data_IF_769659545062
#
_entry.id   IF_769659545062
#
_cell.length_a   1.000
_cell.length_b   1.000
_cell.length_c   1.000
_cell.angle_alpha   90.00
_cell.angle_beta   90.00
_cell.angle_gamma   90.00
#
_symmetry.space_group_name_H-M   'P 1'
#
loop_
_entity.id
_entity.type
_entity.pdbx_description
1 polymer ?
#
# COMPACT_ATOMS: atom_id res chain seq x y z
N UNK A 1 -30.37 -62.30 -30.22
CA UNK A 1 -29.71 -60.81 -30.87
C UNK A 1 -29.72 -59.72 -30.59
N UNK A 2 -28.78 -58.82 -30.81
CA UNK A 2 -29.01 -57.01 -30.09
C UNK A 2 -28.07 -57.09 -28.79
N UNK A 3 -26.78 -57.43 -28.98
CA UNK A 3 -25.50 -56.72 -28.24
C UNK A 3 -26.20 -54.86 -28.38
N UNK A 4 -26.52 -54.26 -27.51
CA UNK A 4 -26.31 -52.78 -27.70
C UNK A 4 -25.19 -52.33 -27.14
N UNK A 5 -24.36 -51.63 -27.87
CA UNK A 5 -23.07 -50.96 -27.33
C UNK A 5 -22.94 -49.67 -26.80
N UNK A 6 -22.81 -49.64 -25.47
CA UNK A 6 -22.63 -48.25 -24.62
C UNK A 6 -20.93 -47.62 -24.70
N UNK A 7 -21.42 -46.73 -25.70
CA UNK A 7 -19.92 -46.39 -25.59
C UNK A 7 -20.11 -44.85 -24.14
N UNK A 8 -19.41 -45.05 -23.47
CA UNK A 8 -18.96 -43.91 -22.17
C UNK A 8 -17.96 -43.25 -22.49
N UNK A 9 -18.26 -42.23 -23.31
CA UNK A 9 -17.11 -41.09 -23.10
C UNK A 9 -17.20 -40.27 -22.25
N UNK A 10 -15.75 -40.20 -21.46
CA UNK A 10 -15.29 -40.03 -20.21
C UNK A 10 -14.85 -38.23 -20.56
N UNK A 11 -15.62 -37.44 -20.50
CA UNK A 11 -14.93 -36.13 -20.58
C UNK A 11 -14.01 -35.62 -19.68
N UNK A 12 -12.97 -35.53 -20.14
CA UNK A 12 -11.63 -35.23 -18.99
C UNK A 12 -11.70 -33.96 -19.11
N UNK A 13 -12.15 -33.13 -18.15
CA UNK A 13 -12.27 -31.67 -17.90
C UNK A 13 -10.71 -31.24 -17.42
N UNK A 14 -10.17 -30.63 -18.42
CA UNK A 14 -8.94 -30.07 -18.08
C UNK A 14 -8.86 -28.84 -17.43
N UNK A 15 -8.89 -28.61 -16.07
CA UNK A 15 -8.91 -26.98 -15.73
C UNK A 15 -7.14 -26.87 -16.16
N UNK A 16 -7.17 -25.94 -16.50
CA UNK A 16 -6.29 -25.28 -17.46
C UNK A 16 -5.93 -24.49 -15.48
N UNK A 17 -4.94 -24.65 -15.23
CA UNK A 17 -4.55 -23.56 -14.30
C UNK A 17 -3.58 -22.60 -15.29
N UNK A 18 -4.51 -21.58 -15.26
CA UNK A 18 -3.53 -19.94 -15.43
C UNK A 18 -2.69 -19.93 -14.65
N UNK A 19 -1.26 -19.85 -15.22
CA UNK A 19 -0.57 -18.94 -14.13
C UNK A 19 -0.65 -17.49 -13.92
N UNK A 20 -1.10 -17.01 -13.21
CA UNK A 20 -1.05 -15.36 -13.01
C UNK A 20 0.06 -14.53 -13.31
N UNK A 21 -0.07 -13.42 -13.75
CA UNK A 21 1.10 -12.55 -14.41
C UNK A 21 2.30 -12.06 -13.35
N UNK A 22 3.27 -12.00 -13.66
CA UNK A 22 4.20 -11.25 -12.65
C UNK A 22 3.93 -10.29 -12.51
N UNK A 23 3.00 -8.97 -12.98
CA UNK A 23 2.06 -7.69 -12.38
C UNK A 23 1.29 -8.43 -11.43
N UNK A 24 0.59 -8.92 -11.66
CA UNK A 24 -0.48 -9.36 -10.86
C UNK A 24 -0.12 -9.95 -9.57
N UNK A 25 1.04 -10.96 -9.75
CA UNK A 25 1.38 -11.75 -8.54
C UNK A 25 2.09 -9.99 -7.27
N UNK A 26 2.74 -9.48 -8.27
CA UNK A 26 3.62 -8.27 -7.83
C UNK A 26 2.33 -7.42 -6.84
N UNK A 27 1.58 -7.54 -8.01
CA UNK A 27 0.41 -6.15 -7.17
C UNK A 27 -0.22 -6.77 -5.80
N UNK A 28 -0.65 -8.37 -5.43
CA UNK A 28 -1.17 -9.12 -4.86
C UNK A 28 -0.42 -9.05 -3.16
N UNK A 29 1.12 -9.64 -3.68
CA UNK A 29 1.70 -10.00 -2.57
C UNK A 29 2.87 -8.81 -1.90
N UNK A 30 3.31 -8.05 -3.15
CA UNK A 30 4.55 -6.95 -2.86
C UNK A 30 4.08 -5.60 -2.63
N UNK A 31 3.08 -4.98 -3.15
CA UNK A 31 2.64 -3.49 -3.79
C UNK A 31 2.16 -2.98 -2.05
N UNK A 32 1.37 -3.68 -1.45
CA UNK A 32 1.27 -3.17 0.26
C UNK A 32 2.48 -2.90 0.58
N UNK A 33 3.62 -3.01 0.41
CA UNK A 33 5.08 -2.63 1.09
C UNK A 33 5.96 -2.46 0.34
N UNK A 34 6.59 -2.91 -0.99
CA UNK A 34 7.21 -2.44 -2.21
C UNK A 34 6.38 -1.51 -2.77
N UNK A 35 6.41 -0.42 -2.59
CA UNK A 35 6.04 0.64 -3.21
C UNK A 35 5.94 1.31 -4.44
N UNK A 36 5.28 1.23 -5.80
CA UNK A 36 5.81 2.41 -6.74
C UNK A 36 5.83 4.04 -6.40
N UNK A 37 5.76 4.30 -4.96
CA UNK A 37 5.38 5.51 -4.61
C UNK A 37 6.75 6.07 -3.55
N UNK A 38 7.19 7.30 -4.05
CA UNK A 38 8.36 7.48 -2.67
C UNK A 38 7.98 8.83 -1.81
N UNK A 39 8.15 9.42 -0.88
CA UNK A 39 7.51 10.32 -0.27
C UNK A 39 8.25 11.87 -0.60
N UNK A 40 7.55 12.57 -0.31
CA UNK A 40 8.56 14.04 0.47
C UNK A 40 8.24 13.81 1.92
N UNK A 41 8.91 15.49 2.75
CA UNK A 41 8.28 15.77 3.74
C UNK A 41 6.91 17.00 3.81
N UNK A 42 6.44 17.31 4.78
CA UNK A 42 5.47 18.16 4.84
C UNK A 42 5.99 19.65 4.17
N UNK A 43 7.30 20.15 3.57
CA UNK A 43 7.48 20.76 3.58
C UNK A 43 8.12 20.94 2.15
N UNK A 44 7.89 19.74 1.13
CA UNK A 44 7.83 19.06 0.28
C UNK A 44 9.17 18.97 -0.45
N UNK A 45 10.37 19.11 0.54
CA UNK A 45 11.78 19.27 -0.02
C UNK A 45 12.53 18.16 0.36
N UNK A 46 11.99 17.05 1.14
CA UNK A 46 13.01 16.01 1.35
C UNK A 46 11.92 14.92 1.08
N UNK A 47 13.13 13.80 -0.31
CA UNK A 47 12.20 12.40 0.28
C UNK A 47 12.58 11.65 0.88
N UNK A 48 11.35 10.88 1.38
CA UNK A 48 11.31 9.65 2.42
C UNK A 48 10.71 8.27 2.15
N UNK A 49 10.92 7.97 2.81
CA UNK A 49 10.19 6.33 2.59
C UNK A 49 8.92 6.09 3.10
N UNK A 50 7.85 5.16 2.72
CA UNK A 50 7.01 5.18 3.07
C UNK A 50 6.03 4.25 3.89
N UNK A 51 5.96 2.66 3.18
CA UNK A 51 6.09 2.09 3.95
C UNK A 51 7.44 1.10 4.21
N UNK A 52 7.35 -0.04 5.02
CA UNK A 52 8.06 -0.77 5.89
C UNK A 52 9.67 -1.09 4.69
N UNK A 53 9.33 -1.04 3.64
CA UNK A 53 10.43 -1.14 2.82
C UNK A 53 11.10 -0.47 1.64
N UNK A 54 12.16 -0.74 0.92
CA UNK A 54 12.35 0.23 -0.33
C UNK A 54 11.39 -0.13 -1.30
N UNK A 55 11.60 1.19 -1.57
CA UNK A 55 10.98 2.31 -2.93
C UNK A 55 11.35 1.16 -3.75
N UNK A 56 10.04 0.74 -5.07
CA UNK A 56 10.68 -0.89 -6.37
C UNK A 56 11.12 -0.26 -7.27
N UNK A 57 11.15 0.95 -7.61
CA UNK A 57 11.76 1.60 -8.45
C UNK A 57 13.30 1.36 -8.40
N UNK A 58 13.62 2.41 -7.10
CA UNK A 58 15.05 2.04 -6.54
C UNK A 58 15.92 0.52 -6.15
N UNK A 59 15.03 -0.47 -5.61
CA UNK A 59 14.69 -1.81 -5.36
C UNK A 59 15.80 -2.31 -6.61
N UNK A 60 14.77 -2.37 -7.75
CA UNK A 60 15.14 -2.93 -9.13
C UNK A 60 16.52 -2.15 -9.61
N UNK A 61 16.52 -0.78 -9.71
CA UNK A 61 17.60 -0.13 -10.01
C UNK A 61 19.07 -0.68 -9.47
N UNK A 62 18.87 -0.74 -8.54
CA UNK A 62 20.16 -1.28 -6.83
C UNK A 62 20.31 -3.05 -7.37
N UNK A 63 19.81 -3.25 -7.05
CA UNK A 63 19.56 -5.10 -7.92
C UNK A 63 20.19 -5.03 -9.10
N UNK A 64 20.00 -4.15 -9.77
CA UNK A 64 20.39 -4.32 -11.73
C UNK A 64 21.97 -4.12 -11.60
N UNK A 65 22.21 -3.07 -10.56
CA UNK A 65 23.57 -2.82 -10.61
C UNK A 65 24.84 -3.53 -9.79
N UNK A 66 23.83 -4.40 -8.98
CA UNK A 66 24.49 -5.44 -8.54
C UNK A 66 24.61 -6.88 -8.90
N UNK A 67 23.67 -6.98 -10.14
CA UNK A 67 23.80 -8.43 -10.72
C UNK A 67 24.36 -8.35 -11.59
N UNK A 68 25.33 -8.95 -12.86
CA UNK A 68 25.79 -9.00 -13.59
C UNK A 68 24.66 -9.06 -14.82
N UNK A 69 23.38 -10.30 -14.92
CA UNK A 69 22.58 -10.45 -15.67
C UNK A 69 21.06 -10.74 -15.27
N UNK A 70 20.43 -10.82 -15.68
CA UNK A 70 19.07 -11.38 -15.80
C UNK A 70 18.84 -12.73 -14.73
N UNK A 71 19.82 -13.59 -15.09
CA UNK A 71 19.71 -15.29 -13.92
C UNK A 71 19.96 -14.60 -12.83
N UNK A 72 21.27 -13.91 -12.57
CA UNK A 72 21.40 -13.62 -11.24
C UNK A 72 20.62 -12.67 -10.21
N UNK A 73 20.00 -12.17 -10.99
CA UNK A 73 18.80 -10.79 -10.80
C UNK A 73 17.84 -11.82 -10.45
N UNK A 74 17.05 -12.87 -10.83
CA UNK A 74 16.05 -13.44 -10.79
C UNK A 74 16.23 -14.54 -9.81
N UNK A 75 17.50 -15.33 -9.69
CA UNK A 75 18.01 -15.87 -8.72
C UNK A 75 17.99 -15.67 -7.04
N UNK A 76 18.77 -14.35 -6.99
CA UNK A 76 18.55 -12.90 -5.94
C UNK A 76 17.10 -13.09 -5.51
N UNK A 77 16.28 -12.27 -5.93
CA UNK A 77 15.15 -12.34 -5.70
C UNK A 77 14.37 -13.52 -5.37
N UNK A 78 14.34 -14.86 -6.05
CA UNK A 78 13.59 -15.66 -5.68
C UNK A 78 14.03 -16.35 -4.16
N UNK A 79 15.59 -16.31 -4.06
CA UNK A 79 16.29 -16.49 -2.81
C UNK A 79 16.19 -15.70 -1.25
N UNK A 80 15.86 -14.36 -1.62
CA UNK A 80 15.62 -13.46 -1.04
C UNK A 80 13.89 -13.83 -0.23
N UNK A 81 13.22 -13.56 -1.36
CA UNK A 81 11.72 -13.47 -1.13
C UNK A 81 11.44 -15.30 -0.39
N UNK A 82 12.00 -16.06 -0.71
CA UNK A 82 11.51 -17.49 0.21
C UNK A 82 12.26 -17.58 1.70
N UNK A 83 14.04 -16.66 1.51
CA UNK A 83 14.82 -17.06 2.86
C UNK A 83 15.00 -15.66 2.96
N UNK A 84 14.65 -14.31 3.24
CA UNK A 84 15.49 -13.32 3.60
C UNK A 84 16.23 -13.55 4.96
N UNK A 85 17.41 -12.65 4.71
CA UNK A 85 18.58 -12.29 5.51
C UNK A 85 19.38 -11.27 5.44
N UNK A 86 19.85 -10.98 7.40
CA UNK A 86 20.34 -10.02 6.94
C UNK A 86 22.00 -10.37 5.85
N UNK A 87 22.41 -11.01 6.16
CA UNK A 87 23.55 -11.68 5.41
C UNK A 87 23.33 -11.31 3.72
N UNK A 88 22.08 -11.76 3.41
CA UNK A 88 21.72 -11.86 1.93
C UNK A 88 21.10 -10.24 1.39
N UNK A 89 21.13 -9.12 2.59
CA UNK A 89 20.63 -8.03 1.70
C UNK A 89 21.62 -7.64 1.38
N UNK A 90 21.20 -7.47 -0.15
CA UNK A 90 21.82 -6.21 -0.67
C UNK A 90 21.90 -4.54 -0.47
N UNK A 91 21.15 -4.04 0.34
CA UNK A 91 20.51 -2.86 0.83
C UNK A 91 22.29 -2.52 2.42
N UNK A 92 22.59 -3.89 2.88
CA UNK A 92 23.61 -3.55 4.04
C UNK A 92 22.67 -3.04 5.20
N UNK A 93 23.52 -2.65 6.62
CA UNK A 93 23.26 -2.41 7.96
C UNK A 93 21.99 -1.41 7.80
N UNK A 94 21.99 -0.23 6.62
CA UNK A 94 21.47 0.72 7.20
C UNK A 94 19.74 0.37 6.95
N UNK A 95 19.66 -0.10 5.60
CA UNK A 95 18.37 -0.10 5.28
C UNK A 95 17.74 -1.38 5.77
N UNK A 96 18.47 -2.23 6.57
CA UNK A 96 17.75 -3.30 7.65
C UNK A 96 17.49 -2.63 8.98
N UNK A 97 18.41 -1.35 9.28
CA UNK A 97 17.49 -0.58 10.25
C UNK A 97 16.46 0.28 9.85
N UNK A 98 16.18 0.84 8.68
CA UNK A 98 15.08 1.58 8.78
C UNK A 98 13.86 1.07 7.96
N UNK A 99 14.21 -0.27 7.42
CA UNK A 99 12.73 -1.57 7.14
C UNK A 99 13.06 -2.21 7.79
N UNK A 100 13.63 -2.78 8.99
CA UNK A 100 14.07 -4.01 9.40
C UNK A 100 13.97 -5.21 7.94
N UNK A 101 13.88 -6.60 8.52
CA UNK A 101 13.86 -7.52 7.45
C UNK A 101 12.68 -8.03 6.68
N UNK A 102 12.83 -8.11 5.60
CA UNK A 102 11.47 -8.54 4.75
C UNK A 102 11.21 -9.87 4.86
N UNK A 103 9.60 -9.91 5.66
CA UNK A 103 8.81 -11.08 5.60
C UNK A 103 9.30 -12.10 4.73
N UNK A 104 9.24 -13.80 4.84
CA UNK A 104 9.51 -14.55 4.17
C UNK A 104 8.25 -15.23 3.24
N UNK A 105 8.19 -15.28 2.26
CA UNK A 105 6.78 -15.73 1.51
C UNK A 105 6.80 -17.17 1.17
N UNK A 106 7.95 -17.89 1.83
CA UNK A 106 8.26 -19.62 1.60
C UNK A 106 7.00 -20.06 1.83
N UNK A 107 6.37 -20.48 0.88
CA UNK A 107 5.00 -21.51 0.87
C UNK A 107 3.37 -20.41 0.79
N UNK A 108 3.94 -19.41 0.28
CA UNK A 108 3.33 -18.22 -0.12
C UNK A 108 3.22 -18.20 -1.85
N UNK A 109 4.29 -18.07 -2.16
CA UNK A 109 4.74 -18.52 -3.81
C UNK A 109 5.39 -19.31 -4.48
N UNK A 110 4.71 -20.41 -5.15
CA UNK A 110 5.09 -21.04 -5.67
C UNK A 110 6.66 -20.52 -6.43
N UNK A 111 7.76 -21.70 -6.92
CA UNK A 111 9.03 -21.58 -7.65
C UNK A 111 8.26 -21.05 -9.03
N UNK A 112 7.27 -21.18 -9.35
CA UNK A 112 6.77 -20.51 -10.99
C UNK A 112 6.29 -18.96 -10.96
N UNK A 113 5.52 -18.97 -9.29
CA UNK A 113 5.29 -17.10 -9.27
C UNK A 113 5.99 -16.68 -9.28
N UNK A 114 7.20 -16.80 -7.84
CA UNK A 114 8.15 -15.85 -7.52
C UNK A 114 9.00 -15.97 -8.67
N UNK A 115 9.42 -17.55 -9.61
CA UNK A 115 10.01 -16.83 -10.87
C UNK A 115 9.12 -15.74 -11.99
N UNK A 116 7.40 -15.61 -11.78
CA UNK A 116 7.01 -15.00 -12.82
C UNK A 116 7.46 -13.27 -12.56
N UNK A 117 7.20 -13.38 -10.76
CA UNK A 117 7.27 -11.99 -10.22
C UNK A 117 9.03 -11.50 -10.66
N UNK A 118 10.12 -12.41 -10.35
CA UNK A 118 11.16 -11.85 -10.77
C UNK A 118 11.56 -11.39 -12.04
N UNK A 119 10.84 -11.91 -12.59
CA UNK A 119 10.79 -11.48 -14.42
C UNK A 119 10.18 -10.57 -14.30
N UNK A 120 8.86 -9.85 -14.24
CA UNK A 120 8.70 -8.80 -14.10
C UNK A 120 9.12 -7.72 -13.63
N UNK A 121 10.00 -7.90 -12.70
CA UNK A 121 10.53 -6.86 -11.80
C UNK A 121 11.99 -6.38 -12.41
N UNK A 122 12.43 -7.79 -13.48
CA UNK A 122 13.66 -7.51 -14.36
C UNK A 122 13.21 -6.73 -15.63
N UNK A 123 12.15 -7.55 -16.73
CA UNK A 123 11.87 -7.10 -17.95
C UNK A 123 11.19 -5.93 -17.88
N UNK A 124 10.08 -6.22 -17.70
CA UNK A 124 9.09 -5.50 -17.21
C UNK A 124 7.97 -4.06 -16.81
N UNK A 125 8.37 -4.18 -15.05
CA UNK A 125 8.73 -3.51 -14.50
C UNK A 125 8.92 -2.08 -15.08
N UNK A 126 7.43 -1.00 -15.50
CA UNK A 126 7.67 0.39 -15.52
C UNK A 126 7.83 0.42 -16.71
N UNK A 127 7.99 -0.61 -17.97
CA UNK A 127 7.86 -0.66 -19.13
C UNK A 127 6.05 -0.75 -19.48
N UNK A 128 5.05 -0.71 -19.01
CA UNK A 128 4.25 -0.84 -19.39
C UNK A 128 3.22 0.60 -18.69
N UNK A 129 3.93 0.76 -18.08
CA UNK A 129 3.08 2.50 -16.77
C UNK A 129 2.89 3.10 -17.77
N UNK A 130 1.87 3.31 -18.54
CA UNK A 130 0.88 5.05 -19.01
C UNK A 130 -0.32 5.14 -17.48
N UNK A 131 0.12 5.00 -16.88
CA UNK A 131 -0.54 5.19 -15.80
C UNK A 131 0.59 5.51 -14.66
N UNK A 132 0.02 7.15 -13.95
CA UNK A 132 0.77 8.09 -13.80
C UNK A 132 1.38 7.05 -12.50
N UNK A 133 2.39 6.93 -12.68
CA UNK A 133 2.92 6.29 -10.89
C UNK A 133 3.08 7.67 -10.06
N UNK A 134 2.74 7.48 -9.02
CA UNK A 134 2.38 8.71 -7.49
C UNK A 134 3.15 8.02 -6.86
N UNK A 135 3.47 8.86 -5.74
CA UNK A 135 4.73 9.19 -4.40
C UNK A 135 4.23 9.62 -2.93
N UNK A 136 4.79 9.85 -2.06
CA UNK A 136 3.64 9.88 -0.77
C UNK A 136 4.12 10.33 0.50
N UNK A 137 4.18 11.84 1.22
CA UNK A 137 4.59 12.43 2.22
C UNK A 137 4.45 11.68 4.16
N UNK A 138 5.66 10.34 3.97
CA UNK A 138 5.45 10.39 5.66
C UNK A 138 5.98 11.34 6.68
N UNK A 139 5.24 11.44 7.46
CA UNK A 139 5.68 11.90 8.91
C UNK A 139 6.51 11.55 9.96
N UNK A 140 7.06 11.39 10.57
CA UNK A 140 7.29 11.30 12.14
C UNK A 140 6.66 11.71 13.34
N UNK A 141 5.58 12.13 13.77
CA UNK A 141 5.13 12.19 15.04
C UNK A 141 4.95 10.84 15.98
N UNK A 142 4.99 11.80 17.32
CA UNK A 142 4.75 10.88 17.97
C UNK A 142 3.03 10.12 18.42
N UNK A 143 3.00 9.63 17.43
CA UNK A 143 1.30 9.16 16.77
C UNK A 143 1.10 8.28 17.59
N UNK A 144 -0.26 8.32 18.53
CA UNK A 144 -0.89 7.45 19.27
C UNK A 144 -0.57 5.95 18.68
N UNK A 145 -0.84 4.79 18.88
CA UNK A 145 -1.15 3.54 19.01
C UNK A 145 -2.27 3.70 17.72
N UNK A 146 -3.71 4.59 18.01
CA UNK A 146 -5.19 4.58 17.81
C UNK A 146 -4.99 4.97 16.17
N UNK A 147 -4.29 5.70 16.03
CA UNK A 147 -4.26 6.30 14.41
C UNK A 147 -3.59 5.05 13.82
N UNK A 148 -2.71 4.66 13.75
CA UNK A 148 -1.69 3.83 13.46
C UNK A 148 -2.81 2.31 13.38
N UNK A 149 -3.37 2.03 14.59
CA UNK A 149 -4.26 0.58 14.23
C UNK A 149 -5.73 1.25 13.66
N UNK A 150 -6.20 1.99 13.58
CA UNK A 150 -8.06 2.13 13.26
C UNK A 150 -7.71 3.11 12.15
N UNK A 151 -6.65 4.17 11.33
CA UNK A 151 -7.40 5.01 10.42
C UNK A 151 -5.66 4.83 9.56
N UNK A 152 -4.76 4.22 9.64
CA UNK A 152 -3.03 4.60 8.51
C UNK A 152 -3.42 3.67 7.52
N UNK A 153 -4.69 2.45 7.93
CA UNK A 153 -4.67 1.61 6.92
C UNK A 153 -5.33 1.83 5.38
N UNK A 154 -6.00 3.28 5.62
CA UNK A 154 -6.76 3.62 4.47
C UNK A 154 -6.32 5.16 4.11
N UNK A 155 -6.06 6.16 5.97
CA UNK A 155 -5.51 7.45 5.39
C UNK A 155 -4.26 7.68 5.63
N UNK A 156 -3.50 7.78 4.60
CA UNK A 156 -2.20 8.40 4.40
C UNK A 156 -1.87 9.34 5.44
N UNK A 157 -0.83 9.50 6.39
CA UNK A 157 0.07 10.62 7.20
C UNK A 157 0.65 11.25 5.63
N UNK A 158 0.42 10.88 4.78
CA UNK A 158 1.00 11.13 3.31
C UNK A 158 0.86 11.88 2.26
N UNK A 159 1.41 12.90 1.31
CA UNK A 159 0.65 12.89 0.23
C UNK A 159 1.88 12.69 -0.73
N UNK A 160 1.89 12.08 -2.48
CA UNK A 160 2.58 12.67 -3.28
C UNK A 160 3.30 13.58 -3.93
N UNK A 161 4.55 13.07 -4.78
CA UNK A 161 4.28 14.02 -6.12
C UNK A 161 4.20 12.73 -7.14
N UNK A 162 5.41 13.10 -8.44
CA UNK A 162 4.44 11.89 -9.47
C UNK A 162 6.14 11.39 -9.62
N UNK A 163 6.46 10.73 -11.04
CA UNK A 163 7.48 10.38 -11.84
C UNK A 163 8.92 11.79 -11.74
N UNK A 164 8.21 12.59 -11.84
CA UNK A 164 8.91 13.80 -12.31
C UNK A 164 8.95 14.99 -10.65
N UNK A 165 8.72 14.35 -9.71
CA UNK A 165 8.29 15.06 -8.61
C UNK A 165 7.49 16.29 -8.56
N UNK A 166 6.64 16.56 -9.58
CA UNK A 166 6.02 17.72 -10.02
C UNK A 166 4.17 17.81 -8.92
N UNK A 167 3.98 16.66 -9.32
CA UNK A 167 2.44 16.65 -8.51
C UNK A 167 2.13 16.39 -7.13
N UNK A 168 1.26 16.86 -6.66
CA UNK A 168 0.99 16.33 -5.26
C UNK A 168 -0.28 15.14 -5.95
N UNK A 169 -0.53 14.16 -5.10
CA UNK A 169 -1.68 12.87 -5.09
C UNK A 169 -1.66 12.43 -4.11
N UNK A 170 -3.60 11.66 -4.15
CA UNK A 170 -3.30 10.37 -2.61
C UNK A 170 -2.67 8.93 -3.11
N UNK A 171 -2.58 8.70 -2.40
CA UNK A 171 -1.93 6.95 -2.04
C UNK A 171 -2.78 5.88 -2.05
N UNK A 172 -3.61 6.05 -0.91
CA UNK A 172 -4.47 5.26 -0.80
C UNK A 172 -6.17 5.78 -1.76
N UNK A 173 -6.94 5.08 -1.50
CA UNK A 173 -8.57 5.25 -1.62
C UNK A 173 -9.36 6.26 -0.82
N UNK A 174 -8.76 6.63 0.28
CA UNK A 174 -9.00 8.06 1.15
C UNK A 174 -8.10 8.91 0.93
N UNK A 175 -8.54 10.44 1.45
CA UNK A 175 -8.00 11.56 1.41
C UNK A 175 -6.65 11.92 2.78
N UNK A 176 -5.64 12.71 2.56
CA UNK A 176 -4.45 12.70 3.16
C UNK A 176 -5.52 12.97 4.49
N UNK A 177 -5.11 12.78 5.84
CA UNK A 177 -5.12 12.70 7.06
C UNK A 177 -4.77 14.36 7.05
N UNK A 178 -3.84 15.48 7.14
CA UNK A 178 -3.58 16.51 7.01
C UNK A 178 -4.40 17.53 6.33
N UNK A 179 -4.81 17.23 5.31
CA UNK A 179 -5.98 17.95 4.44
C UNK A 179 -6.83 17.52 4.93
N UNK A 180 -7.33 16.53 5.26
CA UNK A 180 -8.81 16.65 6.43
C UNK A 180 -8.95 17.19 7.76
N UNK A 181 -7.90 17.26 8.62
CA UNK A 181 -7.55 17.89 9.80
C UNK A 181 -7.92 19.44 9.12
N UNK A 182 -6.93 19.81 8.74
CA UNK A 182 -6.90 21.53 8.12
C UNK A 182 -8.00 21.46 7.97
N UNK A 183 -9.33 21.03 7.21
CA UNK A 183 -10.32 21.34 6.40
C UNK A 183 -11.13 21.53 7.51
N UNK A 184 -11.62 20.41 8.22
CA UNK A 184 -12.14 20.39 9.40
C UNK A 184 -11.59 21.46 10.71
N UNK A 185 -10.50 21.88 11.23
CA UNK A 185 -10.26 23.01 11.80
C UNK A 185 -10.76 24.43 11.03
N UNK A 186 -10.71 24.41 9.71
CA UNK A 186 -11.17 25.85 9.30
C UNK A 186 -12.81 25.65 8.92
N UNK A 187 -13.55 24.63 8.84
CA UNK A 187 -15.02 24.65 8.97
C UNK A 187 -15.38 24.63 10.39
N UNK A 188 -15.09 24.14 11.51
CA UNK A 188 -15.01 24.13 12.86
C UNK A 188 -14.91 25.01 13.28
N UNK A 189 -15.64 25.89 14.51
CA UNK A 189 -15.27 26.95 15.08
C UNK A 189 -14.70 26.75 16.47
N UNK A 190 -14.88 25.90 17.00
CA UNK A 190 -13.87 25.46 18.16
C UNK A 190 -13.32 23.47 17.96
N UNK A 191 -12.18 23.60 19.20
CA UNK A 191 -11.95 22.16 19.31
C UNK A 191 -13.09 21.15 20.00
N UNK A 192 -14.07 21.76 20.51
CA UNK A 192 -15.36 21.22 20.77
C UNK A 192 -15.87 20.66 19.53
N UNK A 193 -16.45 21.22 19.05
CA UNK A 193 -16.77 20.90 17.65
C UNK A 193 -16.40 20.32 16.69
N UNK A 194 -14.74 20.46 16.47
CA UNK A 194 -14.60 19.61 15.64
C UNK A 194 -13.93 17.83 16.51
N UNK A 195 -14.10 17.99 17.71
CA UNK A 195 -13.89 16.58 18.94
C UNK A 195 -15.39 15.92 18.13
N UNK A 196 -16.88 16.51 18.24
CA UNK A 196 -17.81 15.96 18.22
C UNK A 196 -17.91 15.59 16.58
N UNK A 197 -17.59 16.74 15.38
CA UNK A 197 -17.78 16.10 14.43
C UNK A 197 -16.97 14.66 14.01
N UNK A 198 -15.74 14.34 14.86
CA UNK A 198 -15.11 13.27 14.53
C UNK A 198 -15.14 11.88 15.22
N UNK A 199 -15.99 12.37 16.20
CA UNK A 199 -16.70 11.36 16.63
C UNK A 199 -17.93 10.64 16.51
N UNK A 200 -18.90 11.90 15.89
CA UNK A 200 -20.08 11.63 15.22
C UNK A 200 -19.81 11.06 13.99
N UNK A 201 -18.88 11.68 13.01
CA UNK A 201 -18.42 11.10 11.26
C UNK A 201 -17.65 9.54 11.32
N UNK A 202 -16.89 9.74 12.23
CA UNK A 202 -16.34 7.62 11.93
C UNK A 202 -17.10 7.16 12.88
N UNK A 203 -18.13 7.29 13.57
CA UNK A 203 -18.79 6.25 14.13
C UNK A 203 -20.40 6.09 13.09
N UNK A 204 -20.79 7.34 12.54
CA UNK A 204 -22.23 7.67 11.42
C UNK A 204 -22.01 8.13 10.32
N UNK A 205 -20.72 7.82 9.77
CA UNK A 205 -20.47 8.42 8.48
C UNK A 205 -21.75 8.80 7.19
N UNK A 206 -22.21 10.01 6.58
CA UNK A 206 -22.54 9.95 5.80
C UNK A 206 -22.54 11.15 4.77
N UNK A 207 -23.38 11.02 3.73
CA UNK A 207 -23.19 12.00 2.51
C UNK A 207 -23.67 13.29 2.67
N UNK A 208 -24.19 13.75 3.89
CA UNK A 208 -24.67 14.76 4.40
C UNK A 208 -23.95 15.33 5.37
N UNK A 209 -23.42 14.79 6.49
CA UNK A 209 -22.38 15.05 7.41
C UNK A 209 -20.59 15.36 7.13
N UNK A 210 -20.72 14.81 5.48
CA UNK A 210 -19.37 14.76 5.04
C UNK A 210 -19.09 16.26 4.52
N UNK A 211 -18.16 17.05 5.04
CA UNK A 211 -17.54 18.35 4.92
C UNK A 211 -16.74 17.99 3.45
N UNK A 212 -16.84 17.11 3.22
CA UNK A 212 -16.66 16.67 1.64
C UNK A 212 -17.10 16.85 0.66
N UNK A 213 -16.93 17.81 -0.31
CA UNK A 213 -17.94 18.27 -1.37
C UNK A 213 -18.26 16.42 -2.20
N UNK A 214 -19.71 16.94 -2.91
CA UNK A 214 -19.64 15.54 -4.19
C UNK A 214 -18.76 15.07 -4.45
N UNK A 215 -17.58 15.66 -4.99
CA UNK A 215 -16.02 15.39 -6.17
C UNK A 215 -15.50 14.87 -5.19
N UNK A 216 -15.19 15.29 -3.61
CA UNK A 216 -14.42 14.03 -3.35
C UNK A 216 -14.95 12.74 -2.49
N UNK A 217 -16.50 12.71 -2.49
CA UNK A 217 -17.51 11.33 -2.29
C UNK A 217 -17.30 10.49 -3.56
N UNK A 218 -17.25 11.24 -4.59
CA UNK A 218 -16.99 10.49 -6.14
C UNK A 218 -15.51 9.90 -6.67
N UNK A 219 -14.66 10.55 -5.74
CA UNK A 219 -13.46 10.29 -5.52
C UNK A 219 -12.67 8.79 -4.37
N UNK A 220 -12.66 9.07 -3.24
CA UNK A 220 -12.79 8.86 -2.47
C UNK A 220 -14.20 7.59 -1.78
N UNK A 221 -15.06 7.75 -2.55
CA UNK A 221 -16.22 6.68 -1.76
C UNK A 221 -16.92 7.81 -0.06
N UNK A 222 -17.10 7.03 0.40
CA UNK A 222 -17.67 7.50 1.71
C UNK A 222 -16.58 6.68 2.57
N UNK A 223 -16.91 7.48 3.51
CA UNK A 223 -15.80 6.44 4.67
C UNK A 223 -16.54 5.63 5.72
N UNK A 224 -16.14 4.23 5.48
CA UNK A 224 -16.76 2.84 6.55
C UNK A 224 -17.06 3.48 7.92
N UNK A 225 -17.80 3.46 8.18
CA UNK A 225 -18.25 3.53 9.75
C UNK A 225 -17.27 2.66 10.80
N UNK A 226 -16.85 3.25 11.62
CA UNK A 226 -15.95 2.32 12.88
C UNK A 226 -16.86 1.99 14.27
N UNK A 227 -18.05 2.35 14.44
CA UNK A 227 -19.59 2.15 14.97
C UNK A 227 -18.92 0.71 15.57
N UNK A 228 -18.46 0.61 17.24
CA UNK A 228 -18.08 -0.68 17.64
C UNK A 228 -17.06 -0.84 17.70
N UNK A 229 -16.29 -0.29 16.72
CA UNK A 229 -14.21 -1.03 16.79
C UNK A 229 -13.96 0.09 18.16
N UNK A 230 -14.25 1.07 18.28
CA UNK A 230 -13.70 2.24 19.01
C UNK A 230 -14.84 2.57 20.47
N UNK A 231 -14.30 2.71 21.58
CA UNK A 231 -15.10 3.14 22.48
C UNK A 231 -15.34 4.50 22.86
N UNK A 232 -16.14 5.21 23.23
CA UNK A 232 -16.35 6.85 23.34
C UNK A 232 -15.46 7.47 24.12
N UNK A 233 -14.18 6.50 24.37
CA UNK A 233 -12.64 7.22 24.98
C UNK A 233 -11.74 7.05 23.99
N UNK A 234 -11.76 6.41 23.61
CA UNK A 234 -10.44 5.68 22.73
C UNK A 234 -11.31 7.05 21.21
N UNK A 235 -12.30 6.82 20.55
CA UNK A 235 -12.73 7.76 19.82
C UNK A 235 -12.78 9.51 20.27
N UNK A 236 -12.67 9.87 21.19
CA UNK A 236 -12.09 11.14 22.04
C UNK A 236 -10.57 11.15 21.86
N UNK A 237 -9.93 10.07 22.49
CA UNK A 237 -8.21 10.05 22.38
C UNK A 237 -7.88 10.38 20.72
N UNK A 238 -8.69 9.76 20.04
CA UNK A 238 -8.20 9.82 18.86
C UNK A 238 -8.63 10.96 18.18
N UNK A 239 -9.71 12.00 18.38
CA UNK A 239 -10.03 12.82 17.91
C UNK A 239 -9.45 14.23 18.75
N UNK A 240 -9.04 14.47 19.75
CA UNK A 240 -8.17 15.21 20.37
C UNK A 240 -6.70 14.91 19.75
N UNK A 241 -5.96 13.87 19.27
CA UNK A 241 -4.92 13.61 18.80
C UNK A 241 -4.59 14.01 17.28
N UNK A 242 -6.16 13.51 16.53
CA UNK A 242 -6.15 14.54 15.05
C UNK A 242 -6.33 16.38 15.19
N UNK A 243 -6.65 16.67 16.23
CA UNK A 243 -6.43 18.08 16.62
C UNK A 243 -5.20 18.84 16.89
N UNK A 244 -4.50 17.49 17.74
CA UNK A 244 -3.12 18.43 18.73
C UNK A 244 -2.21 18.09 17.23
N UNK A 245 -1.89 17.06 16.63
CA UNK A 245 -0.78 16.64 16.46
C UNK A 245 -1.26 16.40 14.27
N UNK A 246 -1.76 17.10 13.95
CA UNK A 246 -2.46 17.33 12.83
C UNK A 246 -2.95 18.62 12.01
#
# INVERSE_FOLDING_TARGET
MKFKKLLLSSLLAATLLQAESGEALFNIHCSSCHSEVIGVNESGGKLVNIYEAPYIKDLITHLKSQTKNKTEFTSFIKDYINLPSKRKSLYGKKAIKEFGLMPSLSGVLSDKESTAVANYLYDDYGKNNNKNKTTVTKKDTTKTSLFKQNCASCHADAIGVDEDGGKLVNIYEAPYVNDVVKKLKAETTSKEEFISFIKDYINMPSKRKSLYGKKAIKEFGLMPSLSGLLTDKESTELAIDLYENY
#
